data_IF_963038365999
#
_entry.id   IF_963038365999
#
_cell.length_a   1.000
_cell.length_b   1.000
_cell.length_c   1.000
_cell.angle_alpha   90.00
_cell.angle_beta   90.00
_cell.angle_gamma   90.00
#
_symmetry.space_group_name_H-M   'P 1'
#
loop_
_entity.id
_entity.type
_entity.pdbx_description
1 polymer ?
#
# COMPACT_ATOMS: atom_id res chain seq x y z
N UNK A 1 -10.46 16.46 -16.57
CA UNK A 1 -8.80 16.91 -17.32
C UNK A 1 -9.37 17.25 -19.02
N UNK A 2 -8.30 18.25 -19.22
CA UNK A 2 -8.67 18.82 -20.23
C UNK A 2 -6.83 18.95 -20.27
N UNK A 3 -5.95 18.09 -21.94
CA UNK A 3 -4.68 18.60 -21.96
C UNK A 3 -4.79 19.68 -22.97
N UNK A 4 -4.49 20.97 -22.36
CA UNK A 4 -4.47 22.02 -23.75
C UNK A 4 -3.52 22.39 -24.10
N UNK A 5 -2.72 21.69 -24.48
CA UNK A 5 -1.35 21.68 -25.36
C UNK A 5 -1.87 20.76 -26.42
N UNK A 6 -2.40 19.63 -26.46
CA UNK A 6 -2.53 18.58 -27.31
C UNK A 6 -4.15 19.06 -28.07
N UNK A 7 -4.45 20.72 -27.90
CA UNK A 7 -5.29 20.84 -28.95
C UNK A 7 -4.83 21.03 -30.25
N UNK A 8 -5.52 20.22 -31.15
CA UNK A 8 -5.70 20.60 -32.59
C UNK A 8 -6.44 20.88 -33.37
N UNK A 9 -6.89 21.96 -34.39
CA UNK A 9 -7.87 22.18 -35.10
C UNK A 9 -7.37 21.45 -36.32
N UNK A 10 -8.35 20.71 -36.80
CA UNK A 10 -8.17 20.11 -38.12
C UNK A 10 -9.65 19.54 -38.72
N UNK A 11 -9.72 20.95 -39.77
CA UNK A 11 -10.80 20.70 -40.51
C UNK A 11 -11.98 21.37 -39.85
N UNK A 12 -12.88 21.12 -39.63
CA UNK A 12 -14.39 21.35 -39.28
C UNK A 12 -14.11 20.80 -37.55
N UNK A 13 -13.22 19.79 -37.46
CA UNK A 13 -13.47 18.85 -35.85
C UNK A 13 -12.01 19.64 -35.16
N UNK A 14 -11.80 19.69 -33.84
CA UNK A 14 -11.06 19.58 -32.60
C UNK A 14 -10.27 18.59 -32.10
N UNK A 15 -9.25 18.21 -32.18
CA UNK A 15 -8.81 16.85 -31.60
C UNK A 15 -7.90 17.59 -30.44
N UNK A 16 -7.75 16.69 -29.10
CA UNK A 16 -7.34 16.73 -28.11
C UNK A 16 -7.08 15.48 -27.08
N UNK A 17 -6.37 15.49 -26.17
CA UNK A 17 -6.74 14.80 -24.80
C UNK A 17 -7.45 14.86 -23.51
N UNK A 18 -8.21 14.18 -23.22
CA UNK A 18 -8.71 14.71 -22.26
C UNK A 18 -8.21 13.35 -21.04
N UNK A 19 -9.06 13.84 -19.79
CA UNK A 19 -8.55 12.23 -18.97
C UNK A 19 -9.38 12.67 -18.16
N UNK A 20 -9.79 11.60 -17.45
CA UNK A 20 -10.89 11.22 -15.96
C UNK A 20 -9.72 11.17 -15.28
N UNK A 21 -9.52 11.98 -14.20
CA UNK A 21 -8.40 11.65 -12.80
C UNK A 21 -9.22 10.98 -11.71
N UNK A 22 -9.32 10.09 -11.43
CA UNK A 22 -9.61 9.28 -9.78
C UNK A 22 -9.71 9.68 -9.11
N UNK A 23 -10.47 9.92 -8.28
CA UNK A 23 -10.19 10.69 -6.71
C UNK A 23 -9.62 9.64 -6.01
N UNK A 24 -9.73 8.48 -6.29
CA UNK A 24 -9.12 7.09 -5.56
C UNK A 24 -8.67 5.68 -6.52
N UNK A 25 -7.62 5.33 -6.52
CA UNK A 25 -7.37 3.93 -7.41
C UNK A 25 -8.20 3.22 -6.54
N UNK A 26 -9.04 2.72 -7.58
CA UNK A 26 -10.33 2.14 -7.30
C UNK A 26 -9.88 0.20 -8.13
N UNK A 27 -10.02 -0.59 -7.31
CA UNK A 27 -9.40 -2.04 -7.66
C UNK A 27 -10.47 -2.57 -8.14
N UNK A 28 -10.47 -2.83 -9.80
CA UNK A 28 -11.47 -3.80 -10.47
C UNK A 28 -10.58 -5.09 -9.89
N UNK A 29 -11.38 -5.60 -9.30
CA UNK A 29 -11.10 -7.65 -9.20
C UNK A 29 -11.54 -8.20 -10.25
N UNK A 30 -11.60 -7.70 -11.62
CA UNK A 30 -12.24 -8.66 -12.63
C UNK A 30 -10.88 -8.40 -13.28
N UNK A 31 -9.93 -7.52 -13.43
CA UNK A 31 -9.32 -7.17 -14.95
C UNK A 31 -7.70 -6.96 -14.16
N UNK A 32 -7.89 -7.29 -13.00
CA UNK A 32 -5.75 -7.30 -12.36
C UNK A 32 -5.33 -6.02 -12.60
N UNK A 33 -5.59 -4.80 -13.09
CA UNK A 33 -5.06 -3.99 -12.61
C UNK A 33 -6.20 -2.41 -12.18
N UNK A 34 -5.66 -1.10 -11.92
CA UNK A 34 -6.56 -0.50 -11.35
C UNK A 34 -6.09 1.21 -11.46
N UNK A 35 -6.49 1.36 -12.97
CA UNK A 35 -6.33 2.88 -13.65
C UNK A 35 -5.96 4.02 -12.10
N UNK A 36 -5.48 4.76 -12.19
CA UNK A 36 -5.45 6.07 -11.70
C UNK A 36 -6.07 6.85 -11.98
N UNK A 37 -6.10 6.74 -13.40
CA UNK A 37 -6.60 8.36 -14.60
C UNK A 37 -6.83 6.97 -16.07
N UNK A 38 -7.75 7.56 -16.29
CA UNK A 38 -8.39 7.29 -18.06
C UNK A 38 -7.83 8.29 -18.83
N UNK A 39 -7.15 7.84 -19.73
CA UNK A 39 -6.81 9.05 -20.91
C UNK A 39 -7.58 8.86 -22.39
N UNK A 40 -8.65 9.84 -22.56
CA UNK A 40 -8.98 9.60 -23.92
C UNK A 40 -8.77 10.51 -24.99
N UNK A 41 -8.30 9.98 -26.58
CA UNK A 41 -8.19 10.62 -27.42
C UNK A 41 -9.72 11.38 -28.12
N UNK A 42 -9.91 12.63 -28.14
CA UNK A 42 -10.95 13.14 -29.08
C UNK A 42 -11.38 13.88 -30.27
N UNK A 43 -11.90 13.75 -31.47
CA UNK A 43 -12.60 14.26 -32.25
C UNK A 43 -13.99 15.02 -31.77
N UNK A 44 -13.49 16.46 -32.17
CA UNK A 44 -15.22 17.03 -31.48
C UNK A 44 -15.48 17.72 -32.66
N UNK A 45 -16.59 18.09 -32.98
CA UNK A 45 -17.14 19.06 -34.08
C UNK A 45 -17.87 19.89 -33.21
N UNK A 46 -17.14 21.40 -32.77
CA UNK A 46 -18.44 22.09 -31.88
C UNK A 46 -19.38 22.63 -32.46
N UNK A 47 -19.38 22.28 -34.00
CA UNK A 47 -20.40 23.10 -34.74
C UNK A 47 -21.85 21.80 -35.19
N UNK A 48 -21.38 20.50 -35.17
CA UNK A 48 -22.47 19.93 -35.30
C UNK A 48 -22.64 18.95 -33.98
N UNK A 49 -22.30 19.72 -33.01
CA UNK A 49 -22.24 18.85 -31.24
C UNK A 49 -22.12 17.28 -31.68
N UNK A 50 -21.05 16.86 -32.42
CA UNK A 50 -20.69 15.57 -32.44
C UNK A 50 -19.65 15.15 -32.06
N UNK A 51 -19.22 14.21 -31.94
CA UNK A 51 -17.70 13.60 -31.19
C UNK A 51 -17.34 12.27 -30.98
N UNK A 52 -15.87 11.96 -31.58
CA UNK A 52 -15.50 10.57 -31.72
C UNK A 52 -14.59 10.65 -30.95
N UNK A 53 -14.45 9.22 -30.13
CA UNK A 53 -13.40 8.75 -29.18
C UNK A 53 -12.33 7.87 -30.29
N UNK A 54 -11.22 9.00 -30.37
CA UNK A 54 -9.76 8.13 -31.07
C UNK A 54 -9.02 6.84 -30.42
N UNK A 55 -9.12 7.37 -29.06
CA UNK A 55 -8.04 6.45 -28.57
C UNK A 55 -8.12 6.49 -26.96
N UNK A 56 -7.87 5.46 -26.19
CA UNK A 56 -9.00 5.27 -24.58
C UNK A 56 -7.64 4.27 -23.61
N UNK A 57 -6.63 5.09 -23.04
CA UNK A 57 -6.02 4.56 -22.71
C UNK A 57 -5.81 4.39 -20.60
N UNK A 58 -6.27 3.26 -20.08
CA UNK A 58 -5.73 3.01 -18.86
C UNK A 58 -4.52 3.02 -18.37
N UNK A 59 -4.63 4.06 -17.44
CA UNK A 59 -3.02 4.92 -16.87
C UNK A 59 -2.87 4.47 -15.12
N UNK A 60 -1.88 3.60 -14.77
CA UNK A 60 -2.05 3.93 -13.36
C UNK A 60 -0.92 4.82 -12.56
N UNK A 61 -1.05 4.80 -11.59
CA UNK A 61 -0.34 5.69 -10.48
C UNK A 61 1.02 5.95 -11.23
N UNK A 62 2.17 5.61 -11.87
CA UNK A 62 3.45 5.65 -12.17
C UNK A 62 3.01 6.22 -13.72
N UNK A 63 1.95 6.57 -14.24
CA UNK A 63 1.84 7.51 -15.72
C UNK A 63 2.31 6.23 -16.29
N UNK A 64 2.45 4.80 -16.52
CA UNK A 64 2.56 3.89 -17.14
C UNK A 64 1.18 3.36 -17.70
N UNK A 65 1.20 3.08 -19.47
CA UNK A 65 -0.11 2.65 -19.94
C UNK A 65 -0.69 1.02 -19.33
N UNK A 66 -1.53 0.67 -18.85
CA UNK A 66 -1.80 -0.36 -18.25
C UNK A 66 -2.77 -1.15 -18.95
N UNK A 67 -3.49 -0.28 -19.70
CA UNK A 67 -4.16 -1.16 -20.97
C UNK A 67 -4.93 -0.16 -21.71
N UNK A 68 -5.44 -0.20 -22.67
CA UNK A 68 -6.41 0.57 -23.57
C UNK A 68 -6.78 0.08 -24.79
N UNK A 69 -7.18 0.87 -25.87
CA UNK A 69 -8.01 1.19 -27.17
C UNK A 69 -8.22 1.67 -27.85
N UNK A 70 -7.71 1.81 -29.36
CA UNK A 70 -7.66 2.34 -30.65
C UNK A 70 -8.23 1.79 -31.74
N UNK A 71 -9.91 2.22 -31.45
CA UNK A 71 -10.44 1.74 -32.48
C UNK A 71 -10.52 1.61 -33.72
N UNK A 72 -10.33 0.66 -34.98
CA UNK A 72 -10.20 1.16 -36.43
C UNK A 72 -10.89 1.97 -37.15
N UNK A 73 -12.17 1.79 -36.71
CA UNK A 73 -13.28 2.54 -37.26
C UNK A 73 -14.41 3.46 -36.11
N UNK A 74 -13.70 4.48 -35.39
CA UNK A 74 -14.34 5.26 -34.36
C UNK A 74 -15.48 5.33 -34.91
N UNK A 75 -15.98 5.52 -34.19
CA UNK A 75 -18.08 5.70 -34.47
C UNK A 75 -18.36 7.48 -33.88
N UNK A 76 -18.95 8.11 -34.62
CA UNK A 76 -19.28 9.31 -34.38
C UNK A 76 -20.94 9.38 -33.53
N UNK A 77 -20.69 10.37 -32.67
CA UNK A 77 -21.79 10.34 -31.42
C UNK A 77 -22.30 11.65 -31.16
N UNK A 78 -23.52 12.23 -31.01
CA UNK A 78 -24.37 13.45 -30.60
C UNK A 78 -23.17 13.66 -28.99
N UNK A 79 -22.94 14.89 -28.86
CA UNK A 79 -22.55 15.02 -27.51
C UNK A 79 -23.40 14.85 -26.49
N UNK A 80 -24.92 15.33 -26.71
CA UNK A 80 -25.96 15.00 -25.60
C UNK A 80 -26.20 13.78 -24.79
N UNK A 81 -25.66 12.65 -25.68
CA UNK A 81 -25.66 11.32 -25.67
C UNK A 81 -24.32 11.17 -24.47
N UNK A 82 -23.40 12.08 -24.35
CA UNK A 82 -22.12 11.74 -23.20
C UNK A 82 -22.96 11.89 -22.04
N UNK A 83 -21.89 11.32 -20.68
CA UNK A 83 -21.97 11.44 -19.68
C UNK A 83 -21.67 12.68 -19.74
N UNK A 84 -22.32 13.81 -18.09
CA UNK A 84 -22.04 14.46 -17.73
C UNK A 84 -20.41 15.04 -17.86
N UNK A 85 -19.47 14.87 -17.39
CA UNK A 85 -18.42 14.96 -17.56
C UNK A 85 -17.84 15.20 -19.00
N UNK A 86 -17.97 14.39 -19.72
CA UNK A 86 -17.61 14.06 -21.28
C UNK A 86 -18.47 15.51 -22.11
N UNK A 87 -19.77 15.70 -21.71
CA UNK A 87 -20.09 16.96 -21.84
C UNK A 87 -19.84 18.27 -21.27
N UNK A 88 -19.24 18.38 -20.65
CA UNK A 88 -18.22 19.44 -19.91
C UNK A 88 -17.12 19.55 -20.53
N UNK A 89 -16.50 18.62 -20.57
CA UNK A 89 -15.13 18.72 -21.52
C UNK A 89 -15.32 19.03 -22.62
N UNK A 90 -16.78 18.38 -24.09
CA UNK A 90 -16.64 18.97 -25.04
C UNK A 90 -17.20 20.59 -25.28
N UNK A 91 -18.29 20.72 -24.24
CA UNK A 91 -18.02 22.19 -23.99
C UNK A 91 -17.34 23.02 -24.05
N UNK A 92 -16.10 22.57 -23.04
CA UNK A 92 -14.68 23.33 -22.97
C UNK A 92 -13.84 23.39 -24.18
N UNK A 93 -13.70 22.54 -24.95
CA UNK A 93 -12.91 22.54 -26.29
C UNK A 93 -13.27 23.61 -27.02
N UNK A 94 -14.64 23.63 -27.08
CA UNK A 94 -15.78 24.17 -27.92
C UNK A 94 -15.53 25.96 -27.86
N UNK A 95 -14.69 26.10 -26.49
CA UNK A 95 -14.26 27.63 -26.20
C UNK A 95 -13.63 28.21 -26.83
N UNK A 96 -13.54 29.78 -26.95
CA UNK A 96 -12.21 30.70 -27.73
C UNK A 96 -10.79 29.99 -26.95
N UNK A 97 -10.00 30.83 -27.78
CA UNK A 97 -8.50 30.05 -27.22
C UNK A 97 -8.15 30.79 -26.29
N UNK A 98 -8.52 32.04 -26.06
CA UNK A 98 -8.35 33.05 -25.28
C UNK A 98 -9.58 32.96 -23.77
N UNK A 99 -10.47 32.13 -23.78
CA UNK A 99 -10.70 31.33 -22.24
C UNK A 99 -10.39 30.17 -22.33
N UNK A 100 -9.69 29.35 -23.11
CA UNK A 100 -9.06 28.03 -22.94
C UNK A 100 -7.82 27.91 -22.05
N UNK A 101 -7.36 29.56 -22.19
CA UNK A 101 -5.64 29.78 -21.75
C UNK A 101 -5.90 30.10 -20.32
N UNK A 102 -7.19 30.76 -19.52
CA UNK A 102 -7.52 30.81 -17.91
C UNK A 102 -7.86 29.54 -17.39
N UNK A 103 -8.10 28.39 -18.43
CA UNK A 103 -8.32 27.48 -17.39
C UNK A 103 -6.74 26.69 -16.65
N UNK A 104 -7.59 26.55 -15.56
CA UNK A 104 -6.64 25.89 -14.40
C UNK A 104 -5.60 24.98 -14.70
N UNK A 105 -3.86 24.77 -14.85
CA UNK A 105 -2.77 24.07 -14.93
C UNK A 105 -3.52 22.75 -14.59
N UNK A 106 -3.80 21.67 -14.79
CA UNK A 106 -3.78 20.43 -14.11
C UNK A 106 -2.34 20.61 -13.32
N UNK A 107 -3.04 19.92 -11.96
CA UNK A 107 -1.79 19.38 -10.98
C UNK A 107 -2.19 17.85 -10.63
N UNK A 108 -0.91 16.79 -10.54
CA UNK A 108 -0.92 15.75 -10.35
C UNK A 108 -1.40 15.68 -8.60
N UNK A 109 -2.15 14.65 -8.09
CA UNK A 109 -3.18 14.79 -6.85
C UNK A 109 -2.58 13.53 -6.45
N UNK A 110 -2.04 13.51 -5.06
CA UNK A 110 -1.88 12.84 -4.60
C UNK A 110 -2.47 11.82 -4.08
N UNK A 111 -2.89 10.51 -5.05
CA UNK A 111 -4.39 9.70 -4.75
C UNK A 111 -4.73 8.59 -3.64
N UNK A 112 -5.31 8.33 -2.76
CA UNK A 112 -5.58 7.46 -1.43
C UNK A 112 -5.59 6.40 -2.72
N UNK A 113 -4.79 5.19 -2.84
CA UNK A 113 -5.18 3.39 -2.94
C UNK A 113 -6.59 3.37 -2.47
N UNK A 114 -7.31 2.96 -2.86
CA UNK A 114 -8.53 1.99 -2.29
C UNK A 114 -8.57 0.85 -1.83
N UNK A 115 -8.07 0.97 -0.65
CA UNK A 115 -7.21 -0.09 0.15
C UNK A 115 -8.28 -1.01 1.20
N UNK A 116 -9.27 -0.14 1.17
CA UNK A 116 -10.59 -0.49 2.26
C UNK A 116 -11.07 -1.85 2.23
N UNK A 117 -11.08 -2.24 1.13
CA UNK A 117 -11.72 -3.57 0.88
C UNK A 117 -10.90 -4.72 2.06
N UNK A 118 -10.54 -4.32 2.42
CA UNK A 118 -9.67 -5.47 3.84
C UNK A 118 -10.62 -6.13 4.42
N UNK A 119 -9.80 -7.96 4.82
CA UNK A 119 -10.65 -8.78 5.34
C UNK A 119 -11.12 -8.40 6.17
N UNK A 120 -12.61 -9.34 7.14
CA UNK A 120 -12.17 -9.18 8.61
C UNK A 120 -11.95 -9.84 8.97
N UNK A 121 -11.27 -9.74 9.98
CA UNK A 121 -10.34 -10.43 10.63
C UNK A 121 -10.91 -11.72 11.77
N UNK A 122 -10.49 -12.81 11.22
CA UNK A 122 -11.55 -13.89 11.99
C UNK A 122 -11.70 -13.45 13.64
N UNK A 123 -12.73 -13.85 14.66
CA UNK A 123 -12.69 -13.82 15.70
C UNK A 123 -12.46 -14.38 16.38
N UNK A 124 -11.83 -15.56 16.43
CA UNK A 124 -10.65 -16.48 17.23
C UNK A 124 -9.42 -16.23 17.14
N UNK A 125 -8.93 -15.51 15.80
CA UNK A 125 -7.68 -14.74 15.88
C UNK A 125 -7.27 -13.63 16.99
N UNK A 126 -8.93 -12.75 16.71
CA UNK A 126 -9.22 -11.85 17.86
C UNK A 126 -9.14 -12.12 19.37
N UNK A 127 -9.49 -13.29 19.38
CA UNK A 127 -10.12 -13.72 20.91
C UNK A 127 -9.08 -14.11 21.05
N UNK A 128 -7.67 -14.69 20.75
CA UNK A 128 -6.66 -15.30 20.80
C UNK A 128 -5.26 -13.92 21.16
N UNK A 129 -5.25 -13.05 20.57
CA UNK A 129 -4.33 -11.94 20.67
C UNK A 129 -5.43 -10.83 22.26
N UNK A 130 -6.23 -10.94 22.39
CA UNK A 130 -6.95 -10.80 23.45
C UNK A 130 -6.67 -11.15 24.94
N UNK A 131 -6.71 -12.42 24.67
CA UNK A 131 -5.73 -13.46 25.86
C UNK A 131 -4.62 -12.99 26.83
N UNK A 132 -4.00 -12.38 25.63
CA UNK A 132 -2.80 -12.53 26.17
C UNK A 132 -2.65 -11.27 27.10
N UNK A 133 -3.34 -10.47 26.81
CA UNK A 133 -3.87 -9.12 27.51
C UNK A 133 -2.32 -8.35 27.68
N UNK A 134 -1.96 -7.84 27.15
CA UNK A 134 -0.46 -7.25 26.94
C UNK A 134 -1.09 -5.62 26.96
N UNK A 135 -0.19 -5.19 28.32
CA UNK A 135 -0.94 -3.52 28.35
C UNK A 135 -0.48 -2.53 27.47
N UNK A 136 -1.67 -1.77 27.36
CA UNK A 136 -2.06 -0.64 26.35
C UNK A 136 -0.90 0.11 26.79
N UNK A 137 -0.17 0.90 25.32
CA UNK A 137 0.53 1.74 24.92
C UNK A 137 0.42 2.99 25.65
N UNK A 138 1.73 3.43 26.20
CA UNK A 138 0.98 4.71 27.13
C UNK A 138 1.80 6.18 26.58
N UNK A 139 2.55 5.67 25.30
CA UNK A 139 2.86 6.55 24.14
C UNK A 139 2.04 6.20 22.65
N UNK A 140 1.84 7.53 21.76
CA UNK A 140 1.62 6.80 20.41
C UNK A 140 2.89 6.74 19.52
N UNK A 141 2.69 5.21 18.90
CA UNK A 141 3.22 5.67 17.72
C UNK A 141 3.12 6.18 16.20
N UNK A 142 3.09 6.84 15.76
CA UNK A 142 2.15 7.08 14.54
C UNK A 142 3.18 7.56 12.98
N UNK A 143 4.51 7.31 13.48
CA UNK A 143 5.64 7.23 11.94
C UNK A 143 6.71 6.65 12.11
N UNK A 144 7.42 6.05 11.76
CA UNK A 144 8.85 5.36 11.39
C UNK A 144 9.15 5.19 9.98
N UNK A 145 10.38 5.61 9.85
CA UNK A 145 11.50 5.74 8.73
C UNK A 145 12.42 4.68 9.21
N UNK A 146 12.06 3.45 8.32
CA UNK A 146 13.39 2.44 7.86
C UNK A 146 14.37 2.75 6.84
N UNK A 147 15.63 2.47 7.08
CA UNK A 147 16.50 2.32 5.82
C UNK A 147 17.32 1.30 6.27
N UNK A 148 17.97 0.56 4.93
CA UNK A 148 19.02 -0.44 5.23
C UNK A 148 20.26 0.01 5.27
N UNK A 149 21.32 -0.49 5.64
CA UNK A 149 22.59 0.02 5.56
C UNK A 149 23.33 0.10 4.17
N UNK A 150 23.77 1.34 3.53
CA UNK A 150 24.38 0.86 1.98
C UNK A 150 25.51 -0.13 2.21
N UNK A 151 25.73 -1.59 1.66
CA UNK A 151 26.21 -2.34 1.53
C UNK A 151 27.42 -1.53 1.12
N UNK A 152 27.81 -0.17 0.32
CA UNK A 152 29.05 0.22 -0.22
C UNK A 152 28.77 1.25 -0.03
N UNK A 153 30.15 2.32 -0.24
CA UNK A 153 30.29 3.95 -0.10
C UNK A 153 29.89 4.25 -1.40
N UNK A 154 29.42 3.93 -1.94
CA UNK A 154 28.96 4.21 -3.66
C UNK A 154 27.64 4.25 -3.75
N UNK A 155 26.61 3.15 -3.11
CA UNK A 155 25.70 2.94 -3.60
C UNK A 155 23.96 4.38 -3.31
N UNK A 156 24.17 4.45 -4.26
CA UNK A 156 23.31 5.70 -4.41
C UNK A 156 21.78 5.48 -3.93
N UNK A 157 20.60 4.66 -3.72
CA UNK A 157 20.11 4.34 -3.15
C UNK A 157 19.61 3.01 -2.39
N UNK A 158 19.22 3.66 -0.83
CA UNK A 158 19.39 2.57 0.10
C UNK A 158 17.67 2.39 -0.10
N UNK A 159 17.29 1.29 0.50
CA UNK A 159 15.70 0.71 0.59
C UNK A 159 15.55 1.65 1.52
N UNK A 160 14.21 2.10 1.12
CA UNK A 160 13.73 3.10 2.45
C UNK A 160 12.12 2.89 2.58
N UNK A 161 11.82 2.74 3.68
CA UNK A 161 10.13 2.32 3.82
C UNK A 161 9.81 3.29 5.01
N UNK A 162 8.58 4.14 4.59
CA UNK A 162 7.99 4.83 5.63
C UNK A 162 6.55 3.73 6.01
N UNK A 163 6.37 3.65 7.55
CA UNK A 163 5.27 3.57 8.48
C UNK A 163 4.47 4.46 8.42
N UNK A 164 3.29 4.41 8.47
CA UNK A 164 2.06 5.17 9.30
C UNK A 164 1.55 4.26 9.78
N UNK A 165 1.22 4.98 10.89
CA UNK A 165 0.39 3.86 12.48
C UNK A 165 -0.87 4.27 12.21
N UNK A 166 -2.23 3.83 12.68
CA UNK A 166 -3.28 4.08 12.77
C UNK A 166 -3.91 3.14 14.05
N UNK A 167 -5.30 3.41 13.70
CA UNK A 167 -6.05 2.23 14.50
C UNK A 167 -6.84 1.19 13.40
N UNK A 168 -6.96 0.63 12.97
CA UNK A 168 -8.20 0.07 12.55
C UNK A 168 -9.58 -0.12 13.38
N UNK A 169 -10.32 0.58 12.26
CA UNK A 169 -11.78 0.48 13.42
C UNK A 169 -12.38 -0.86 13.39
N UNK A 170 -12.61 -1.24 12.91
CA UNK A 170 -12.59 -2.92 13.02
C UNK A 170 -12.99 -3.71 13.89
N UNK A 171 -11.74 -3.97 14.25
CA UNK A 171 -10.99 -4.86 15.23
C UNK A 171 -10.14 -4.20 16.36
N UNK A 172 -9.46 -2.85 16.32
CA UNK A 172 -9.07 -2.03 17.20
C UNK A 172 -7.69 -2.38 17.55
N UNK A 173 -6.74 -3.37 16.81
CA UNK A 173 -6.02 -3.79 16.21
C UNK A 173 -4.99 -2.33 15.36
N UNK A 174 -3.64 -2.46 15.56
CA UNK A 174 -2.57 -1.53 14.73
C UNK A 174 -3.04 -1.79 13.44
N UNK A 175 -3.24 -0.48 12.33
CA UNK A 175 -2.95 -0.24 11.29
C UNK A 175 -1.73 0.17 10.78
N UNK A 176 -1.36 -0.28 9.90
CA UNK A 176 -0.25 0.10 9.29
C UNK A 176 -0.12 0.33 7.99
N UNK A 177 0.09 1.05 7.63
CA UNK A 177 0.09 1.50 5.41
C UNK A 177 1.97 1.90 6.09
N UNK A 178 2.43 0.90 4.73
CA UNK A 178 4.03 0.37 4.79
C UNK A 178 4.13 1.28 3.43
N UNK A 179 5.02 2.32 2.73
CA UNK A 179 5.53 2.76 1.94
C UNK A 179 6.47 3.03 1.57
N UNK A 180 7.01 1.75 0.07
CA UNK A 180 8.50 1.15 -0.22
C UNK A 180 8.61 2.05 -1.40
N UNK A 181 10.08 2.17 -1.71
CA UNK A 181 9.89 2.59 -3.45
C UNK A 181 9.58 2.01 -4.31
N UNK A 182 9.11 0.20 -4.08
CA UNK A 182 8.58 -0.39 -5.02
C UNK A 182 7.28 -0.89 -5.21
N UNK A 183 6.98 0.11 -3.83
CA UNK A 183 5.47 -1.12 -3.69
C UNK A 183 4.96 -0.39 -2.16
N UNK A 184 3.44 -0.23 -2.08
CA UNK A 184 2.40 -0.06 -0.95
C UNK A 184 1.96 -1.33 -0.26
N UNK A 185 1.74 -1.73 0.80
CA UNK A 185 1.32 -2.49 2.10
C UNK A 185 0.65 -1.79 3.40
N UNK A 186 -0.36 -2.36 2.98
CA UNK A 186 -1.51 -2.16 4.43
C UNK A 186 -1.41 -3.39 4.89
N UNK A 187 -1.46 -3.18 6.08
CA UNK A 187 -1.68 -4.50 7.19
C UNK A 187 -2.57 -3.91 8.22
N UNK A 188 -3.15 -5.12 9.03
CA UNK A 188 -3.52 -4.65 10.19
C UNK A 188 -2.85 -5.72 10.91
N UNK A 189 -2.01 -5.44 12.17
CA UNK A 189 -1.17 -6.54 13.15
C UNK A 189 -1.35 -6.32 14.42
N UNK A 190 -1.40 -7.35 15.20
CA UNK A 190 -1.13 -7.66 16.10
C UNK A 190 -0.04 -6.93 16.78
N UNK A 191 0.40 -5.54 17.18
CA UNK A 191 0.80 -4.82 17.96
C UNK A 191 2.62 -5.02 16.71
N UNK A 192 2.46 -4.99 15.66
CA UNK A 192 3.49 -5.01 14.56
C UNK A 192 4.06 -6.22 14.46
N UNK A 193 3.69 -7.11 15.64
CA UNK A 193 4.68 -8.40 15.28
C UNK A 193 3.67 -9.29 14.79
N UNK A 194 2.55 -9.83 14.56
CA UNK A 194 2.07 -10.44 13.59
C UNK A 194 0.97 -9.78 12.89
N UNK A 195 1.01 -10.20 11.42
CA UNK A 195 0.26 -9.68 10.52
C UNK A 195 -0.75 -10.63 10.85
N UNK A 196 -2.62 -9.50 10.94
CA UNK A 196 -3.81 -10.34 10.89
C UNK A 196 -4.30 -10.39 9.82
N UNK A 197 -4.10 -9.30 8.87
CA UNK A 197 -4.91 -9.25 7.32
C UNK A 197 -3.68 -8.37 6.76
N UNK A 198 -3.62 -8.40 5.08
CA UNK A 198 -2.61 -7.62 4.79
C UNK A 198 -2.55 -7.75 3.20
N UNK A 199 -2.77 -6.38 2.55
CA UNK A 199 -2.59 -6.20 1.72
C UNK A 199 -1.25 -5.65 0.49
N UNK A 200 -0.74 -6.27 -0.39
CA UNK A 200 0.33 -5.45 -0.72
C UNK A 200 0.12 -5.31 -2.30
N UNK A 201 0.20 -4.23 -2.90
CA UNK A 201 0.78 -3.44 -3.98
C UNK A 201 1.64 -3.35 -4.77
N UNK A 202 2.63 -3.55 -5.77
CA UNK A 202 3.48 -3.64 -6.04
C UNK A 202 3.30 -2.46 -7.15
N UNK A 203 4.46 -1.92 -8.20
CA UNK A 203 4.29 -0.88 -9.35
C UNK A 203 3.88 -1.61 -10.50
N UNK A 204 4.10 -2.89 -10.44
CA UNK A 204 3.21 -3.80 -11.82
C UNK A 204 1.79 -3.89 -11.77
N UNK A 205 1.29 -3.38 -10.66
CA UNK A 205 -0.32 -3.86 -10.61
C UNK A 205 -0.86 -4.67 -9.60
N UNK A 206 0.50 -5.84 -9.68
CA UNK A 206 0.47 -6.94 -8.75
C UNK A 206 -0.24 -6.94 -7.15
N UNK A 207 -1.26 -7.35 -7.00
CA UNK A 207 -1.97 -7.14 -5.33
C UNK A 207 -1.73 -9.03 -5.05
N UNK A 208 -0.83 -8.90 -3.62
CA UNK A 208 -0.71 -10.59 -3.04
C UNK A 208 -1.91 -9.90 -1.86
N UNK A 209 -2.52 -10.77 -0.97
CA UNK A 209 -3.04 -11.25 0.19
C UNK A 209 -2.51 -11.63 1.22
N UNK A 210 -2.99 -11.26 2.32
CA UNK A 210 -2.41 -12.18 3.91
C UNK A 210 -4.05 -11.88 4.36
N UNK A 211 -4.29 -13.58 5.01
CA UNK A 211 -5.42 -13.03 5.92
C UNK A 211 -5.04 -14.48 7.26
N UNK A 212 -4.70 -14.23 7.96
CA UNK A 212 -4.58 -14.70 9.24
C UNK A 212 -5.92 -15.96 9.57
N UNK A 213 -6.54 -16.88 9.77
CA UNK A 213 -7.30 -17.88 9.91
C UNK A 213 -7.38 -18.71 11.52
N UNK A 214 -5.72 -18.71 12.12
CA UNK A 214 -5.90 -19.23 13.24
C UNK A 214 -4.50 -18.77 13.75
N UNK A 215 -4.28 -18.44 15.62
CA UNK A 215 -3.38 -18.06 16.16
C UNK A 215 -3.34 -18.82 17.84
N UNK A 216 -2.53 -19.20 18.07
CA UNK A 216 -1.90 -19.40 19.18
C UNK A 216 -0.98 -19.13 19.66
N UNK A 217 -0.70 -18.79 21.52
CA UNK A 217 0.05 -17.86 21.90
C UNK A 217 0.78 -19.13 22.89
N UNK A 218 2.03 -19.24 23.24
CA UNK A 218 2.73 -19.67 24.51
C UNK A 218 4.14 -19.31 25.30
N UNK A 219 4.05 -19.07 26.51
CA UNK A 219 4.74 -18.46 27.34
C UNK A 219 4.09 -17.36 27.40
N UNK A 220 4.87 -16.45 28.03
CA UNK A 220 4.37 -15.06 29.42
C UNK A 220 4.87 -14.22 28.03
N UNK A 221 3.83 -13.66 27.42
CA UNK A 221 3.53 -12.72 26.41
C UNK A 221 3.78 -11.61 27.44
N UNK A 222 2.55 -11.62 28.28
CA UNK A 222 2.44 -9.99 29.04
C UNK A 222 3.52 -9.48 30.04
N UNK A 223 4.52 -10.45 30.78
CA UNK A 223 5.85 -10.11 31.36
C UNK A 223 7.18 -10.04 30.42
N UNK A 224 7.08 -11.18 29.69
CA UNK A 224 8.44 -11.22 28.58
C UNK A 224 9.80 -11.32 29.45
N UNK A 225 10.03 -12.49 30.55
CA UNK A 225 10.81 -12.09 31.60
C UNK A 225 12.01 -12.37 30.57
N UNK A 226 13.08 -12.05 30.58
CA UNK A 226 14.85 -12.23 30.18
C UNK A 226 14.92 -13.50 30.34
N UNK A 227 15.62 -14.09 29.11
CA UNK A 227 15.70 -15.81 29.13
C UNK A 227 14.62 -16.71 28.78
N UNK A 228 13.31 -16.11 28.69
CA UNK A 228 12.64 -16.71 28.52
C UNK A 228 11.81 -17.22 26.99
N UNK A 229 11.24 -18.36 26.71
CA UNK A 229 11.15 -18.15 25.29
C UNK A 229 9.54 -18.70 25.13
N UNK A 230 9.23 -17.61 24.24
CA UNK A 230 8.03 -16.54 23.63
C UNK A 230 8.00 -17.56 22.72
N UNK A 231 6.69 -18.30 22.10
CA UNK A 231 6.34 -18.71 20.66
C UNK A 231 4.48 -18.28 20.70
N UNK A 232 4.32 -18.00 19.29
CA UNK A 232 3.33 -18.85 18.45
C UNK A 232 2.96 -19.28 17.34
N UNK A 233 2.01 -19.60 17.28
CA UNK A 233 1.73 -20.86 15.67
C UNK A 233 0.44 -19.79 15.20
N UNK A 234 0.64 -20.04 14.35
CA UNK A 234 -0.30 -19.12 13.12
C UNK A 234 -0.19 -19.61 11.75
N UNK A 235 -1.92 -19.90 11.31
CA UNK A 235 -2.37 -20.29 10.14
C UNK A 235 -3.05 -19.32 9.74
N UNK A 236 -2.45 -19.44 7.99
CA UNK A 236 -2.94 -18.17 7.38
C UNK A 236 -3.34 -18.57 5.92
N UNK A 237 -3.84 -17.74 4.88
CA UNK A 237 -4.17 -17.48 3.84
C UNK A 237 -3.24 -16.60 3.04
N UNK A 238 -2.27 -17.03 1.82
CA UNK A 238 -1.66 -15.99 0.95
C UNK A 238 -2.44 -16.26 -0.30
N UNK A 239 -2.90 -15.07 -1.04
CA UNK A 239 -3.59 -14.84 -2.11
C UNK A 239 -3.05 -14.18 -3.33
N UNK A 240 -2.92 -14.25 -4.37
CA UNK A 240 -2.54 -14.12 -5.36
C UNK A 240 -3.71 -13.15 -6.34
N UNK A 241 -3.68 -11.85 -6.58
CA UNK A 241 -5.16 -11.64 -7.17
C UNK A 241 -4.78 -12.07 -8.79
N UNK A 242 -4.08 -12.10 -9.38
CA UNK A 242 -3.24 -12.51 -10.83
C UNK A 242 -3.86 -13.64 -11.36
N UNK A 243 -4.08 -15.22 -10.06
CA UNK A 243 -3.52 -16.02 -10.26
C UNK A 243 -5.11 -17.08 -9.70
N UNK A 244 -5.86 -16.04 -9.12
CA UNK A 244 -6.68 -16.57 -8.39
C UNK A 244 -6.47 -17.72 -7.48
N UNK A 245 -5.31 -17.77 -7.11
CA UNK A 245 -4.99 -18.92 -5.85
C UNK A 245 -4.44 -18.41 -4.61
N UNK A 246 -4.70 -19.06 -3.85
CA UNK A 246 -5.10 -19.40 -2.27
C UNK A 246 -4.24 -20.32 -1.99
N UNK A 247 -3.21 -20.21 -0.95
CA UNK A 247 -2.17 -21.48 -0.54
C UNK A 247 -2.42 -21.03 1.23
N UNK A 248 -2.89 -22.26 1.68
CA UNK A 248 -2.50 -22.08 3.15
C UNK A 248 -1.32 -21.74 3.22
N UNK A 249 -0.82 -21.71 4.48
CA UNK A 249 0.59 -22.12 5.38
C UNK A 249 0.05 -21.95 6.89
N UNK A 250 1.33 -22.64 7.37
CA UNK A 250 1.41 -22.96 8.76
C UNK A 250 3.01 -22.78 9.08
N UNK A 251 2.79 -22.09 10.29
CA UNK A 251 4.48 -21.99 10.77
C UNK A 251 4.24 -21.57 12.09
N UNK A 252 5.59 -21.90 13.11
CA UNK A 252 5.23 -21.34 14.44
C UNK A 252 6.61 -20.33 14.81
N UNK A 253 6.41 -19.55 15.15
CA UNK A 253 7.50 -18.33 15.93
C UNK A 253 8.00 -19.14 17.30
N UNK A 254 9.13 -19.14 17.35
CA UNK A 254 9.57 -18.94 18.55
C UNK A 254 10.52 -17.69 18.75
N UNK A 255 10.67 -17.11 19.57
CA UNK A 255 11.55 -15.76 20.42
C UNK A 255 11.95 -16.22 21.74
N UNK A 256 13.03 -16.02 21.90
CA UNK A 256 13.83 -16.04 23.26
C UNK A 256 14.36 -14.74 23.62
N UNK A 257 13.58 -13.93 24.82
CA UNK A 257 13.96 -12.64 25.28
C UNK A 257 15.59 -12.35 25.63
N UNK A 258 16.09 -11.67 24.79
CA UNK A 258 17.48 -11.91 24.98
C UNK A 258 18.07 -10.96 26.87
N UNK A 259 17.50 -9.57 26.20
CA UNK A 259 17.75 -8.29 27.29
C UNK A 259 16.55 -7.26 27.08
N UNK A 260 17.28 -6.86 28.07
CA UNK A 260 16.03 -5.27 28.37
C UNK A 260 17.28 -4.17 27.97
N UNK A 261 17.39 -3.20 27.30
CA UNK A 261 17.83 -1.85 26.92
C UNK A 261 16.77 -1.01 27.09
N UNK A 262 17.66 0.84 27.02
CA UNK A 262 16.75 1.68 26.73
C UNK A 262 16.34 2.30 25.14
N UNK A 263 15.58 2.56 24.99
CA UNK A 263 14.90 2.68 24.05
C UNK A 263 15.68 3.64 23.25
N UNK A 264 15.84 4.54 23.67
CA UNK A 264 16.99 5.65 22.92
C UNK A 264 18.36 5.11 22.77
N UNK A 265 18.64 3.92 22.71
CA UNK A 265 19.84 3.58 21.85
C UNK A 265 19.92 2.65 20.63
N UNK A 266 18.24 2.12 20.59
CA UNK A 266 17.78 2.27 19.17
C UNK A 266 17.70 3.87 18.28
N UNK A 267 16.66 4.49 18.97
CA UNK A 267 16.77 5.77 18.16
C UNK A 267 16.79 6.82 19.33
N UNK A 268 17.52 7.42 19.45
CA UNK A 268 17.40 9.14 20.55
C UNK A 268 16.14 9.65 20.80
N UNK A 269 14.87 9.65 19.57
CA UNK A 269 13.96 10.02 19.94
C UNK A 269 12.71 9.10 20.38
N UNK A 270 12.77 8.08 20.78
CA UNK A 270 12.56 6.93 21.10
C UNK A 270 12.85 7.21 22.98
N UNK A 271 11.73 6.24 23.75
CA UNK A 271 11.75 6.55 25.15
C UNK A 271 11.37 5.24 25.98
N UNK A 272 11.80 5.04 27.35
CA UNK A 272 11.25 3.98 27.89
C UNK A 272 12.04 3.06 27.75
N UNK A 273 11.38 1.96 28.14
CA UNK A 273 12.41 0.55 27.62
C UNK A 273 12.39 -0.27 26.35
N UNK A 274 13.29 -0.79 25.90
CA UNK A 274 13.28 -2.06 25.07
C UNK A 274 13.23 -3.16 25.79
N UNK A 275 12.89 -4.63 24.90
CA UNK A 275 13.29 -5.97 24.91
C UNK A 275 13.74 -6.18 23.86
N UNK A 276 14.98 -6.62 23.58
CA UNK A 276 14.80 -7.75 22.59
C UNK A 276 15.12 -8.90 22.41
N UNK A 277 14.26 -9.43 21.58
CA UNK A 277 13.88 -11.23 21.00
C UNK A 277 14.56 -11.18 19.79
N UNK A 278 15.26 -12.83 20.22
CA UNK A 278 16.03 -13.39 19.00
C UNK A 278 14.85 -14.30 18.75
N UNK A 279 14.23 -14.59 17.08
CA UNK A 279 13.40 -15.05 17.00
C UNK A 279 13.55 -16.00 15.52
N UNK A 280 12.99 -17.49 15.85
CA UNK A 280 13.18 -18.47 14.76
C UNK A 280 11.75 -18.46 13.93
N UNK A 281 11.62 -18.49 12.68
CA UNK A 281 10.00 -19.27 12.33
C UNK A 281 10.48 -20.12 11.59
N UNK A 282 9.52 -21.50 12.18
CA UNK A 282 9.93 -22.86 11.80
C UNK A 282 8.81 -22.91 10.88
N UNK A 283 9.29 -23.21 9.53
CA UNK A 283 8.73 -23.26 8.31
C UNK A 283 8.83 -24.97 7.61
N UNK A 284 7.92 -26.16 7.03
CA UNK A 284 8.44 -27.35 6.86
C UNK A 284 9.94 -27.23 6.21
N UNK A 285 10.24 -26.11 5.95
CA UNK A 285 11.88 -26.41 4.73
C UNK A 285 12.42 -25.70 5.00
N UNK A 286 12.71 -24.53 5.91
CA UNK A 286 13.47 -23.72 6.50
C UNK A 286 12.87 -23.26 7.72
N UNK A 287 14.20 -22.33 8.59
CA UNK A 287 13.46 -21.89 9.65
C UNK A 287 14.88 -20.49 9.76
N UNK A 288 14.32 -19.47 8.78
CA UNK A 288 14.73 -18.47 9.13
C UNK A 288 15.13 -17.44 10.59
N UNK A 289 16.12 -17.04 10.80
CA UNK A 289 16.17 -16.12 12.23
C UNK A 289 16.00 -14.29 12.38
N UNK A 290 15.39 -13.82 12.86
CA UNK A 290 14.91 -12.36 12.86
C UNK A 290 15.57 -11.73 13.85
N UNK A 291 15.94 -10.78 14.80
CA UNK A 291 15.57 -10.01 15.68
C UNK A 291 14.54 -8.47 15.91
N UNK A 292 13.86 -8.74 16.97
CA UNK A 292 12.74 -7.61 17.03
C UNK A 292 13.09 -6.78 18.23
N UNK A 293 12.59 -5.87 18.65
CA UNK A 293 12.96 -5.20 19.64
C UNK A 293 11.41 -4.70 20.52
N UNK A 294 10.77 -5.20 21.60
CA UNK A 294 8.97 -4.67 21.94
C UNK A 294 9.77 -3.44 22.90
N UNK A 295 9.47 -2.40 22.32
CA UNK A 295 9.00 -0.95 22.55
C UNK A 295 8.00 -0.92 23.70
N UNK A 296 8.36 -0.82 25.21
CA UNK A 296 7.24 -0.76 25.86
C UNK A 296 5.95 0.20 26.31
N UNK A 297 6.81 1.47 26.04
CA UNK A 297 6.12 2.76 25.91
C UNK A 297 4.84 2.98 24.86
N UNK A 298 5.44 2.32 23.99
CA UNK A 298 4.60 2.63 22.47
C UNK A 298 3.77 1.05 22.03
N UNK A 299 4.45 0.09 22.79
CA UNK A 299 3.04 -1.17 22.93
C UNK A 299 3.91 -1.79 21.45
N UNK A 300 5.00 -1.54 21.18
CA UNK A 300 5.40 -1.86 19.63
C UNK A 300 6.26 -2.85 19.39
N UNK A 301 6.04 -3.79 18.52
CA UNK A 301 7.11 -4.67 17.92
C UNK A 301 8.21 -4.21 16.60
N UNK A 302 9.25 -3.92 16.97
CA UNK A 302 9.67 -3.28 15.65
C UNK A 302 10.72 -4.29 15.43
N UNK A 303 10.76 -4.74 13.51
CA UNK A 303 11.53 -5.65 13.27
C UNK A 303 12.68 -4.28 12.57
N UNK A 304 13.79 -4.99 12.95
CA UNK A 304 15.37 -4.01 12.43
C UNK A 304 16.18 -4.85 11.59
N UNK A 305 16.09 -6.70 11.73
CA UNK A 305 17.17 -7.68 11.32
C UNK A 305 16.78 -8.88 11.01
N UNK A 306 16.61 -9.23 9.91
CA UNK A 306 16.89 -11.42 9.88
C UNK A 306 17.22 -11.82 8.87
N UNK A 307 17.29 -12.83 8.40
CA UNK A 307 17.56 -13.94 7.35
C UNK A 307 16.54 -14.43 6.52
N UNK A 308 15.34 -13.07 6.50
CA UNK A 308 13.91 -13.44 5.98
C UNK A 308 13.28 -12.39 5.33
N UNK A 309 13.72 -11.62 5.41
CA UNK A 309 13.20 -10.28 4.69
C UNK A 309 13.20 -10.83 2.93
N UNK A 310 12.13 -10.57 2.00
CA UNK A 310 12.22 -11.46 0.92
C UNK A 310 12.88 -11.01 -0.25
N UNK A 311 13.95 -9.50 0.39
CA UNK A 311 14.47 -8.66 -0.39
C UNK A 311 16.09 -8.39 -0.30
N UNK A 312 16.52 -8.39 1.32
CA UNK A 312 17.44 -8.43 2.01
C UNK A 312 18.01 -9.22 3.36
N UNK A 313 19.22 -9.45 3.36
CA UNK A 313 20.21 -9.81 4.32
C UNK A 313 20.37 -8.75 5.71
N UNK A 314 19.96 -7.36 5.52
CA UNK A 314 20.61 -6.16 5.93
C UNK A 314 20.11 -5.40 7.38
N UNK A 315 20.94 -5.36 7.89
CA UNK A 315 20.25 -4.56 9.29
C UNK A 315 19.73 -3.09 9.02
N UNK A 316 18.29 -3.20 9.10
CA UNK A 316 17.92 -1.67 9.10
C UNK A 316 18.02 -0.73 10.32
N UNK A 317 17.78 0.45 9.93
CA UNK A 317 17.81 1.32 10.59
C UNK A 317 17.16 2.46 11.15
N UNK A 318 16.69 3.07 12.45
CA UNK A 318 15.34 3.63 12.10
C UNK A 318 16.01 5.00 11.97
N UNK A 319 15.53 5.72 10.47
CA UNK A 319 15.81 6.85 10.93
C UNK A 319 15.22 8.12 11.05
N UNK A 320 14.02 8.27 11.50
CA UNK A 320 12.93 9.26 12.00
C UNK A 320 12.08 8.13 12.76
N UNK A 321 11.39 8.91 13.69
CA UNK A 321 9.99 8.31 14.44
C UNK A 321 9.33 9.27 15.03
N UNK A 322 8.33 9.75 15.19
CA UNK A 322 7.30 10.22 15.85
C UNK A 322 5.92 9.16 16.45
#
# INVERSE_FOLDING_TARGET
>A
MLDRQSIKKQGSETLFWGAYDNNEVQMNAVRGFSPSQVREHYAVDCSKQTFRRLASYDVDIFNSVADGETPENPVTKIVAEANDDNKLLFKTVCMSTEQLSELPVYSPRSKPLDVRAQNRIDASVLSAVNTINLQPATKKLTYLALSEEPTSRDASSVPYEELYFTSDLASGQLAVDLRGEVYQIHKVTWRGLINLDSKITTFQGKVGTYKLNSLSFSGDWQLMPIGSLLSYTAQGEIGRSDQHLKVGRVFTVECTVGRELNASELNANLSGTAKELGCITKFEKSSPTYKVYYLAEYGYFLYLAGDGNAYSNNELRILSVH
#
